data_IF_522379383362
#
_entry.id   IF_522379383362
#
_cell.length_a   1.000
_cell.length_b   1.000
_cell.length_c   1.000
_cell.angle_alpha   90.00
_cell.angle_beta   90.00
_cell.angle_gamma   90.00
#
_symmetry.space_group_name_H-M   'P 1'
#
loop_
_entity.id
_entity.type
_entity.pdbx_description
1 polymer ?
#
# COMPACT_ATOMS: atom_id res chain seq x y z
N UNK A 1 -18.75 21.52 -19.66
CA UNK A 1 -17.53 21.07 -18.62
C UNK A 1 -17.45 19.44 -18.49
N UNK A 2 -16.13 19.02 -19.17
CA UNK A 2 -16.08 17.86 -18.96
C UNK A 2 -15.88 17.28 -17.42
N UNK A 3 -16.98 15.89 -17.13
CA UNK A 3 -16.93 15.37 -15.86
C UNK A 3 -15.51 14.64 -15.97
N UNK A 4 -14.69 14.56 -14.92
CA UNK A 4 -13.35 13.71 -14.84
C UNK A 4 -14.04 12.50 -14.48
N UNK A 5 -13.03 11.49 -15.10
CA UNK A 5 -13.22 9.95 -14.82
C UNK A 5 -12.70 9.65 -13.38
N UNK A 6 -13.55 9.14 -13.11
CA UNK A 6 -13.59 8.99 -11.35
C UNK A 6 -13.20 7.49 -11.02
N UNK A 7 -11.59 7.15 -10.34
CA UNK A 7 -11.56 5.77 -10.21
C UNK A 7 -11.01 5.30 -8.76
N UNK A 8 -11.33 3.83 -8.27
CA UNK A 8 -11.44 3.77 -7.19
C UNK A 8 -9.76 3.86 -6.56
N UNK A 9 -9.32 4.42 -5.17
CA UNK A 9 -7.90 4.25 -4.84
C UNK A 9 -7.94 2.64 -4.33
N UNK A 10 -7.16 2.03 -5.13
CA UNK A 10 -6.79 0.62 -4.54
C UNK A 10 -5.74 0.81 -3.07
N UNK A 11 -5.87 -0.95 -2.82
CA UNK A 11 -5.22 -1.19 -1.32
C UNK A 11 -3.97 -1.63 -1.68
N UNK A 12 -3.01 -0.65 -1.55
CA UNK A 12 -1.47 -0.42 -1.45
C UNK A 12 -0.57 -0.99 -0.13
N UNK A 13 -1.52 -0.55 1.03
CA UNK A 13 -0.59 -0.80 2.12
C UNK A 13 -0.81 -2.87 2.32
N UNK A 14 0.60 -3.17 2.62
CA UNK A 14 0.98 -4.43 2.74
C UNK A 14 1.94 -4.93 1.75
N UNK A 15 1.66 -4.57 0.64
CA UNK A 15 2.44 -4.59 -1.03
C UNK A 15 3.90 -3.99 -0.74
N UNK A 16 5.01 -4.93 -1.31
CA UNK A 16 6.47 -4.37 -1.36
C UNK A 16 6.42 -3.22 -2.46
N UNK A 17 6.90 -2.30 -2.77
CA UNK A 17 6.96 -0.93 -2.72
C UNK A 17 6.65 -0.66 -4.42
N UNK A 18 7.53 -1.79 -5.22
CA UNK A 18 7.65 -2.10 -6.39
C UNK A 18 6.23 -2.47 -6.98
N UNK A 19 5.70 -3.74 -6.46
CA UNK A 19 4.40 -3.91 -6.23
C UNK A 19 2.82 -3.00 -6.20
N UNK A 20 2.93 -2.08 -5.08
CA UNK A 20 2.28 -1.02 -4.97
C UNK A 20 2.28 0.10 -5.91
N UNK A 21 3.70 0.52 -6.41
CA UNK A 21 3.67 1.15 -7.53
C UNK A 21 2.88 0.90 -9.32
N UNK A 22 3.50 -0.86 -9.53
CA UNK A 22 2.59 -1.31 -10.58
C UNK A 22 1.24 -1.35 -10.47
N UNK A 23 0.44 -1.85 -8.68
CA UNK A 23 -0.90 -2.07 -8.67
C UNK A 23 -1.55 -0.77 -8.65
N UNK A 24 -0.73 0.55 -8.52
CA UNK A 24 -1.62 1.45 -8.59
C UNK A 24 -1.68 2.16 -10.16
N UNK A 25 -0.51 1.96 -11.18
CA UNK A 25 -0.58 2.11 -12.62
C UNK A 25 -1.83 1.36 -13.42
N UNK A 26 -1.50 -0.05 -12.54
CA UNK A 26 -3.13 -0.66 -13.38
C UNK A 26 -4.34 -0.28 -13.01
N UNK A 27 -4.46 0.49 -11.49
CA UNK A 27 -5.66 1.25 -10.94
C UNK A 27 -5.83 2.80 -11.56
N UNK A 28 -4.88 3.05 -12.79
CA UNK A 28 -4.81 4.85 -13.01
C UNK A 28 -4.62 5.76 -12.40
N UNK A 29 -4.07 5.40 -11.00
CA UNK A 29 -3.50 6.29 -10.09
C UNK A 29 -1.90 5.92 -9.95
N UNK A 30 -1.52 7.74 -9.68
CA UNK A 30 0.24 6.97 -9.22
C UNK A 30 0.20 7.51 -8.19
N UNK A 31 1.22 5.91 -7.41
CA UNK A 31 1.52 5.91 -6.08
C UNK A 31 2.91 7.01 -5.96
N UNK A 32 3.18 7.88 -4.95
CA UNK A 32 3.75 8.11 -4.53
C UNK A 32 4.57 8.43 -3.33
N UNK A 33 6.01 8.97 -2.75
CA UNK A 33 6.26 9.09 -1.91
C UNK A 33 5.88 10.56 -0.94
N UNK A 34 5.95 10.80 0.08
CA UNK A 34 5.82 11.77 1.06
C UNK A 34 6.36 13.05 0.55
N UNK A 35 7.06 12.93 0.08
CA UNK A 35 8.12 13.94 -0.49
C UNK A 35 8.53 13.72 -1.76
N UNK A 36 7.66 14.27 -2.96
CA UNK A 36 7.93 14.63 -4.55
C UNK A 36 8.90 14.75 -4.81
N UNK A 37 10.06 15.75 -3.92
CA UNK A 37 11.40 16.00 -4.52
C UNK A 37 12.41 15.17 -4.52
N UNK A 38 11.79 13.69 -3.90
CA UNK A 38 12.57 12.53 -4.00
C UNK A 38 12.37 11.26 -4.66
N UNK A 39 13.10 10.90 -5.60
CA UNK A 39 13.11 9.60 -6.14
C UNK A 39 12.16 8.59 -5.66
N UNK A 40 11.51 8.01 -6.55
CA UNK A 40 10.45 6.79 -5.82
C UNK A 40 10.75 5.66 -5.16
N UNK A 41 10.49 5.44 -3.71
CA UNK A 41 11.12 4.06 -3.25
C UNK A 41 10.63 2.83 -3.35
N UNK A 42 11.36 2.12 -4.18
CA UNK A 42 11.16 1.05 -4.82
C UNK A 42 11.58 -0.55 -4.18
N UNK A 43 12.07 -0.24 -2.77
CA UNK A 43 12.32 -1.34 -2.12
C UNK A 43 11.46 -1.26 -0.70
N UNK A 44 11.13 -2.24 0.26
CA UNK A 44 10.42 -2.03 1.46
C UNK A 44 8.79 -2.71 0.75
N UNK A 45 8.00 -1.93 2.34
CA UNK A 45 6.73 -2.61 2.38
C UNK A 45 5.90 -1.20 2.80
N UNK A 46 4.94 -1.15 1.91
CA UNK A 46 3.95 0.23 1.75
C UNK A 46 3.13 -0.10 3.80
N UNK A 47 3.73 0.67 4.16
CA UNK A 47 3.11 0.77 5.91
C UNK A 47 1.40 1.65 6.01
N UNK A 48 1.52 2.93 4.95
CA UNK A 48 0.41 3.26 4.72
C UNK A 48 -0.30 3.91 3.60
N UNK A 49 -1.02 4.46 3.49
CA UNK A 49 -1.26 5.10 2.33
C UNK A 49 -2.60 6.49 2.47
N UNK A 50 -2.54 7.55 1.70
CA UNK A 50 -3.39 8.25 1.53
C UNK A 50 -3.96 9.01 0.23
N UNK A 51 -4.93 9.07 -0.11
CA UNK A 51 -6.28 8.51 0.19
C UNK A 51 -6.48 7.08 0.56
N UNK A 52 -7.40 6.83 1.06
CA UNK A 52 -7.37 5.12 1.85
C UNK A 52 -8.43 4.89 0.47
N UNK A 53 -7.71 3.29 0.78
CA UNK A 53 -8.39 2.33 -0.27
C UNK A 53 -9.82 2.88 -0.38
N UNK A 54 -10.61 2.33 -2.01
CA UNK A 54 -12.15 2.67 -2.25
C UNK A 54 -12.74 3.99 -2.17
N UNK A 55 -11.58 5.32 -2.07
CA UNK A 55 -12.06 6.17 -2.25
C UNK A 55 -12.38 6.66 -3.73
N UNK A 56 -12.94 7.75 -3.68
CA UNK A 56 -13.08 8.13 -5.79
C UNK A 56 -11.78 9.48 -5.63
N UNK A 57 -11.15 9.09 -6.79
CA UNK A 57 -10.03 10.50 -7.17
C UNK A 57 -10.13 10.65 -8.65
N UNK A 58 -10.05 11.82 -9.15
CA UNK A 58 -9.44 11.62 -10.90
C UNK A 58 -8.27 10.78 -11.15
N UNK A 59 -8.29 9.63 -12.38
CA UNK A 59 -7.90 8.92 -13.02
C UNK A 59 -6.45 9.80 -13.11
N UNK A 60 -5.42 9.64 -12.76
CA UNK A 60 -4.00 10.19 -12.99
C UNK A 60 -3.82 10.86 -11.35
N UNK A 61 -4.35 11.12 -9.99
CA UNK A 61 -4.43 11.25 -9.44
C UNK A 61 -3.08 10.74 -8.26
N UNK A 62 -2.62 11.47 -7.70
CA UNK A 62 -1.50 10.90 -6.68
C UNK A 62 -2.09 10.04 -5.39
N UNK A 63 -1.71 8.91 -4.94
CA UNK A 63 -1.83 8.52 -3.53
C UNK A 63 -0.68 8.30 -2.83
N UNK A 64 -0.07 9.06 -1.93
CA UNK A 64 0.32 9.04 -1.17
C UNK A 64 0.80 7.85 -0.65
N UNK A 65 2.34 6.87 -0.53
CA UNK A 65 2.48 5.64 0.20
C UNK A 65 3.77 5.83 1.54
N UNK A 66 3.67 5.58 2.24
CA UNK A 66 4.65 5.68 3.42
C UNK A 66 5.60 3.81 3.12
N UNK A 67 7.04 4.27 2.75
CA UNK A 67 7.76 3.40 2.59
C UNK A 67 8.37 3.20 4.00
N UNK A 68 8.44 1.54 4.69
CA UNK A 68 8.79 0.89 5.41
C UNK A 68 10.06 -0.02 4.70
N UNK A 69 11.72 0.41 5.26
CA UNK A 69 12.92 -0.78 4.92
C UNK A 69 12.55 -1.41 5.63
N UNK A 70 12.93 -2.68 4.54
CA UNK A 70 12.75 -4.57 5.13
C UNK A 70 14.54 -4.48 5.72
N UNK A 71 15.56 -3.24 5.62
CA UNK A 71 17.10 -3.77 6.46
C UNK A 71 16.77 -2.65 7.35
N UNK A 72 16.18 -2.84 8.44
CA UNK A 72 15.76 -2.49 9.95
C UNK A 72 16.82 -1.98 10.40
N UNK A 73 17.11 -0.37 10.28
CA UNK A 73 17.48 0.69 10.65
C UNK A 73 16.73 1.16 11.63
N UNK A 74 17.04 1.33 12.93
CA UNK A 74 15.97 1.37 14.03
C UNK A 74 16.18 3.12 13.83
N UNK A 75 14.88 3.63 14.36
CA UNK A 75 14.69 5.35 14.64
C UNK A 75 13.15 5.90 14.99
N UNK A 76 12.82 4.59 16.20
CA UNK A 76 11.68 5.62 17.11
C UNK A 76 10.68 5.87 17.06
N UNK A 77 9.38 4.90 17.38
CA UNK A 77 8.10 5.29 18.17
C UNK A 77 6.77 5.57 17.41
N UNK A 78 6.34 4.42 17.29
CA UNK A 78 5.12 4.76 17.44
C UNK A 78 3.62 3.50 17.14
N UNK A 79 3.59 2.80 18.34
CA UNK A 79 2.24 2.45 18.38
C UNK A 79 2.42 0.81 17.76
N UNK A 80 2.63 -0.25 18.25
CA UNK A 80 2.18 -1.21 17.88
C UNK A 80 0.43 -1.55 17.54
N UNK A 81 -0.31 -1.77 16.46
CA UNK A 81 -1.81 -2.27 16.29
C UNK A 81 -1.31 -3.67 15.89
N UNK A 82 -1.87 -5.01 16.34
CA UNK A 82 -1.96 -6.14 16.25
C UNK A 82 -1.78 -6.50 14.88
N UNK A 83 -1.12 -7.65 14.22
CA UNK A 83 -1.35 -8.39 12.69
C UNK A 83 -2.68 -9.03 13.12
N UNK A 84 -3.84 -8.97 11.80
CA UNK A 84 -4.36 -9.57 11.43
C UNK A 84 -4.06 -10.94 11.10
N UNK A 85 -4.29 -11.95 12.36
CA UNK A 85 -4.52 -13.42 12.29
C UNK A 85 -4.68 -13.86 11.22
N UNK A 86 -4.47 -14.83 10.15
CA UNK A 86 -4.91 -15.46 8.74
C UNK A 86 -5.46 -16.54 9.33
N UNK A 87 -6.53 -16.35 8.98
CA UNK A 87 -7.73 -17.87 9.30
C UNK A 87 -6.51 -18.89 8.25
N UNK A 88 -6.46 -20.21 9.72
CA UNK A 88 -5.82 -21.38 9.40
C UNK A 88 -6.09 -22.10 8.31
N UNK A 89 -5.82 -22.73 7.74
CA UNK A 89 -5.56 -23.84 6.92
C UNK A 89 -5.53 -25.01 8.33
N UNK A 90 -7.27 -25.70 8.37
CA UNK A 90 -7.16 -26.87 8.65
C UNK A 90 -7.09 -28.09 8.00
N UNK A 91 -5.96 -28.87 8.39
CA UNK A 91 -5.49 -30.30 8.02
C UNK A 91 -6.22 -30.79 8.84
N UNK A 92 -6.78 -32.09 8.39
CA UNK A 92 -7.75 -32.90 9.46
C UNK A 92 -7.10 -33.83 10.42
N UNK A 93 -7.38 -34.27 11.43
CA UNK A 93 -7.22 -35.23 12.13
C UNK A 93 -6.52 -36.48 11.57
N UNK A 94 -5.74 -36.88 12.57
CA UNK A 94 -4.36 -38.10 12.53
C UNK A 94 -5.45 -39.53 12.27
N UNK A 95 -5.48 -40.25 11.42
CA UNK A 95 -5.59 -41.55 11.79
C UNK A 95 -4.33 -42.78 11.60
N UNK A 96 -3.87 -42.92 12.95
CA UNK A 96 -3.99 -44.07 13.37
C UNK A 96 -3.86 -45.04 14.41
#
# INVERSE_FOLDING_TARGET
>A
MKTPDLVLVPALVGLGAAQAHEVAMAARVVAVDPDPDTPPTLTGTVVAQRPEPGNRIPAGDAVTVWIEDADGGGGGGGGGVPQPESPSPKDPAGVK
#
